data_IF_109864985487
#
_entry.id   IF_109864985487
#
_cell.length_a   1.000
_cell.length_b   1.000
_cell.length_c   1.000
_cell.angle_alpha   90.00
_cell.angle_beta   90.00
_cell.angle_gamma   90.00
#
_symmetry.space_group_name_H-M   'P 1'
#
loop_
_entity.id
_entity.type
_entity.pdbx_description
1 polymer ?
#
# COMPACT_ATOMS: atom_id res chain seq x y z
N UNK A 1 -0.98 -16.27 13.43
CA UNK A 1 -2.03 -16.31 12.34
C UNK A 1 -1.97 -14.66 12.38
N UNK A 2 -1.38 -13.15 11.20
CA UNK A 2 -1.91 -12.32 11.42
C UNK A 2 -3.78 -12.68 11.25
N UNK A 3 -4.17 -11.72 11.87
CA UNK A 3 -5.73 -11.68 11.87
C UNK A 3 -6.29 -10.23 10.56
N UNK A 4 -6.05 -11.06 9.56
CA UNK A 4 -6.66 -10.38 8.70
C UNK A 4 -8.25 -10.31 8.53
N UNK A 5 -8.74 -8.95 9.18
CA UNK A 5 -10.31 -8.71 8.36
C UNK A 5 -10.56 -9.55 7.01
N UNK A 6 -11.46 -10.09 6.83
CA UNK A 6 -12.65 -10.77 5.44
C UNK A 6 -11.84 -10.05 3.97
N UNK A 7 -11.74 -8.30 3.78
CA UNK A 7 -11.48 -7.88 2.52
C UNK A 7 -9.87 -8.19 2.48
N UNK A 8 -9.04 -8.04 3.70
CA UNK A 8 -7.47 -7.80 3.40
C UNK A 8 -7.33 -9.21 3.25
N UNK A 9 -7.80 -10.62 3.89
CA UNK A 9 -7.46 -11.85 3.15
C UNK A 9 -8.00 -12.48 1.76
N UNK A 10 -8.84 -11.36 1.38
CA UNK A 10 -9.30 -11.23 0.02
C UNK A 10 -8.17 -10.68 -0.80
N UNK A 11 -8.02 -9.33 -0.56
CA UNK A 11 -7.12 -8.67 -1.28
C UNK A 11 -6.10 -9.93 -1.46
N UNK A 12 -5.04 -9.99 -0.31
CA UNK A 12 -3.91 -11.17 -0.25
C UNK A 12 -3.85 -12.13 -1.30
N UNK A 13 -5.28 -12.36 -1.25
CA UNK A 13 -5.14 -13.77 -2.38
C UNK A 13 -5.13 -12.99 -3.76
N UNK A 14 -6.04 -12.15 -4.34
CA UNK A 14 -5.61 -11.54 -5.33
C UNK A 14 -4.09 -11.07 -5.54
N UNK A 15 -3.95 -10.13 -4.43
CA UNK A 15 -1.91 -10.22 -4.42
C UNK A 15 -1.11 -11.00 -4.50
N UNK A 16 -1.62 -12.68 -4.15
CA UNK A 16 -0.74 -14.02 -4.32
C UNK A 16 -0.84 -14.13 -5.39
N UNK A 17 -2.32 -14.19 -5.88
CA UNK A 17 -2.59 -14.56 -7.37
C UNK A 17 -1.89 -14.18 -8.71
N UNK A 18 -1.79 -12.73 -8.69
CA UNK A 18 -1.06 -11.79 -9.66
C UNK A 18 0.44 -11.76 -9.50
N UNK A 19 1.05 -11.64 -8.22
CA UNK A 19 2.80 -11.80 -7.86
C UNK A 19 2.95 -13.16 -7.44
N UNK A 20 2.76 -13.86 -7.12
CA UNK A 20 3.34 -15.16 -6.03
C UNK A 20 3.32 -14.62 -4.97
N UNK A 21 3.24 -15.72 -4.30
CA UNK A 21 3.28 -15.42 -2.32
C UNK A 21 4.40 -15.19 -1.64
N UNK A 22 5.76 -15.75 -2.73
CA UNK A 22 7.07 -14.76 -1.62
C UNK A 22 7.37 -13.24 -2.26
N UNK A 23 6.44 -12.57 -2.88
CA UNK A 23 6.37 -11.55 -3.83
C UNK A 23 5.68 -10.14 -2.55
N UNK A 24 4.69 -11.08 -1.65
CA UNK A 24 3.53 -10.30 -1.23
C UNK A 24 4.03 -10.29 0.35
N UNK A 25 4.48 -9.14 0.65
CA UNK A 25 5.18 -8.92 2.16
C UNK A 25 3.31 -8.39 2.88
N UNK A 26 2.78 -8.74 3.61
CA UNK A 26 1.77 -8.44 4.69
C UNK A 26 2.71 -7.31 6.19
N UNK A 27 1.82 -6.25 6.20
CA UNK A 27 2.19 -5.53 7.35
C UNK A 27 3.41 -5.01 7.60
N UNK A 28 4.28 -4.93 6.27
CA UNK A 28 5.45 -4.26 6.23
C UNK A 28 5.96 -2.87 7.08
N UNK A 29 6.72 -3.20 7.95
CA UNK A 29 7.20 -1.70 8.58
C UNK A 29 7.90 -0.97 7.64
N UNK A 30 7.48 0.73 7.36
CA UNK A 30 7.79 1.53 6.52
C UNK A 30 9.21 1.93 6.46
N UNK A 31 9.65 1.30 7.98
CA UNK A 31 11.20 1.48 7.70
C UNK A 31 12.05 0.04 7.14
N UNK A 32 11.11 -0.73 6.78
CA UNK A 32 12.15 -2.42 6.20
C UNK A 32 11.50 -1.86 4.47
N UNK A 33 10.94 -0.99 4.29
CA UNK A 33 9.86 -0.50 3.03
C UNK A 33 11.35 0.25 2.45
N UNK A 34 11.45 1.20 3.32
CA UNK A 34 12.50 2.10 2.78
C UNK A 34 14.40 1.63 3.14
N UNK A 35 13.95 -0.01 2.82
CA UNK A 35 15.87 -0.01 3.28
C UNK A 35 16.22 0.09 4.82
N UNK A 36 15.68 0.35 5.76
CA UNK A 36 15.99 0.91 7.09
C UNK A 36 16.00 2.36 7.43
N UNK A 37 16.68 2.92 6.68
CA UNK A 37 16.91 4.66 6.26
C UNK A 37 15.30 5.43 5.76
N UNK A 38 14.96 6.47 6.64
CA UNK A 38 13.71 7.25 6.21
C UNK A 38 13.91 8.15 5.32
N UNK A 39 13.87 8.21 3.93
CA UNK A 39 14.17 10.14 3.95
C UNK A 39 13.89 10.82 4.14
N UNK A 40 15.22 11.96 4.02
CA UNK A 40 15.22 13.17 5.01
C UNK A 40 14.23 14.02 4.35
N UNK A 41 12.71 13.81 4.80
CA UNK A 41 11.63 15.07 4.00
C UNK A 41 11.42 16.25 4.58
N UNK A 42 11.26 17.25 4.04
CA UNK A 42 11.39 18.56 5.03
C UNK A 42 10.24 18.34 6.53
N UNK A 43 9.41 17.32 6.77
CA UNK A 43 8.50 16.74 7.45
C UNK A 43 9.55 16.15 8.74
N UNK A 44 10.26 15.72 8.36
CA UNK A 44 11.84 14.53 9.24
C UNK A 44 12.10 15.80 10.26
N UNK A 45 11.92 17.42 9.85
CA UNK A 45 12.14 18.04 10.91
C UNK A 45 10.90 18.19 11.89
N UNK A 46 9.87 17.64 12.05
CA UNK A 46 8.94 17.50 13.14
C UNK A 46 9.05 16.03 13.71
N UNK A 47 9.15 15.83 15.24
CA UNK A 47 9.30 14.78 16.06
C UNK A 47 8.29 13.90 15.60
N UNK A 48 7.19 14.60 15.30
CA UNK A 48 6.00 13.37 15.30
C UNK A 48 6.36 12.60 13.93
N UNK A 49 7.10 12.96 12.91
CA UNK A 49 7.13 12.03 11.70
C UNK A 49 8.20 10.31 12.24
N UNK A 50 8.96 10.94 12.88
CA UNK A 50 9.49 9.72 13.48
C UNK A 50 8.86 8.65 14.25
N UNK A 51 8.04 9.17 15.14
CA UNK A 51 7.05 8.83 15.77
C UNK A 51 5.95 7.74 15.11
N UNK A 52 5.53 8.91 13.75
CA UNK A 52 5.02 8.07 13.03
C UNK A 52 5.55 6.82 12.58
N UNK A 53 6.33 6.99 11.68
CA UNK A 53 7.13 6.02 10.90
C UNK A 53 7.50 4.71 12.15
N UNK A 54 7.88 5.18 13.49
CA UNK A 54 8.10 3.74 14.33
C UNK A 54 7.17 2.59 14.48
N UNK A 55 5.47 3.45 14.08
CA UNK A 55 4.31 2.39 14.19
C UNK A 55 3.46 2.21 13.25
N UNK A 56 4.30 2.68 12.19
CA UNK A 56 3.27 2.50 10.96
C UNK A 56 3.68 1.68 9.67
N UNK A 57 2.54 0.58 9.83
CA UNK A 57 2.86 -0.46 9.09
C UNK A 57 1.67 -0.23 7.50
N UNK A 58 2.73 -0.42 6.36
CA UNK A 58 2.46 -0.75 4.99
C UNK A 58 1.25 -2.01 5.04
N UNK A 59 -0.35 -2.28 4.60
CA UNK A 59 -0.97 -2.77 4.84
C UNK A 59 -0.61 -4.41 3.93
N UNK A 60 -0.34 -4.45 2.52
CA UNK A 60 0.70 -5.30 1.43
C UNK A 60 1.72 -4.32 0.69
N UNK A 61 2.75 -5.07 1.00
CA UNK A 61 4.38 -4.38 0.21
C UNK A 61 4.58 -5.56 -1.01
N UNK A 62 4.83 -5.51 -2.33
CA UNK A 62 4.99 -5.88 -3.13
C UNK A 62 6.32 -5.89 -3.24
N UNK A 63 7.25 -6.58 -3.94
CA UNK A 63 8.65 -6.73 -3.80
C UNK A 63 9.06 -7.42 -5.56
N UNK A 64 10.09 -7.08 -6.38
CA UNK A 64 10.46 -7.25 -7.46
C UNK A 64 11.71 -8.45 -7.61
N UNK A 65 11.90 -9.27 -7.92
CA UNK A 65 12.41 -10.44 -8.45
C UNK A 65 14.15 -10.60 -7.35
N UNK A 66 14.54 -9.20 -7.24
CA UNK A 66 15.41 -8.73 -6.38
C UNK A 66 15.33 -8.43 -4.67
N UNK A 67 14.05 -8.58 -4.17
CA UNK A 67 13.55 -8.60 -2.78
C UNK A 67 13.46 -6.81 -2.34
N UNK A 68 13.38 -6.16 -3.58
CA UNK A 68 12.90 -4.86 -3.87
C UNK A 68 12.09 -4.43 -3.23
N UNK A 69 11.39 -3.97 -2.64
CA UNK A 69 9.75 -3.31 -2.34
C UNK A 69 10.06 -2.64 -3.94
N UNK A 70 9.03 -2.41 -4.72
CA UNK A 70 8.58 -1.58 -5.64
C UNK A 70 7.03 -1.12 -5.61
N UNK A 71 6.22 -1.71 -5.08
CA UNK A 71 4.63 -1.31 -4.86
C UNK A 71 4.28 -1.34 -3.04
N UNK A 72 3.53 -0.51 -2.93
CA UNK A 72 2.81 -0.31 -1.53
C UNK A 72 0.72 -0.16 -2.13
N UNK A 73 0.42 -1.18 -1.17
CA UNK A 73 -1.15 -1.23 -1.69
C UNK A 73 -1.92 -0.75 -0.21
N UNK A 74 -2.84 -0.05 0.35
CA UNK A 74 -3.43 0.53 1.25
C UNK A 74 -5.00 0.55 0.76
N UNK A 75 -5.46 0.13 1.62
CA UNK A 75 -7.14 0.34 1.98
C UNK A 75 -7.27 2.04 2.37
N UNK A 76 -8.38 2.31 1.15
CA UNK A 76 -8.91 4.00 2.27
C UNK A 76 -10.02 3.98 2.10
N UNK A 77 -10.54 4.76 3.23
CA UNK A 77 -12.13 4.54 3.92
C UNK A 77 -12.40 5.43 3.42
N UNK A 78 -12.60 6.28 2.46
CA UNK A 78 -13.34 6.94 1.89
C UNK A 78 -13.66 8.23 2.39
N UNK A 79 -14.39 9.75 1.88
CA UNK A 79 -14.59 10.63 2.90
C UNK A 79 -16.00 10.44 3.47
N UNK A 80 -15.52 9.44 4.77
CA UNK A 80 -16.60 9.27 5.80
C UNK A 80 -16.48 10.76 6.28
N UNK A 81 -17.97 11.15 6.79
CA UNK A 81 -17.61 12.81 7.35
C UNK A 81 -16.58 13.04 8.46
N UNK A 82 -15.86 11.88 8.87
CA UNK A 82 -15.21 11.67 10.13
C UNK A 82 -13.76 11.56 9.49
N UNK A 83 -12.79 12.16 10.10
CA UNK A 83 -11.17 13.09 10.04
C UNK A 83 -11.08 11.80 10.82
N UNK A 84 -10.32 10.97 10.13
CA UNK A 84 -9.12 9.56 10.96
C UNK A 84 -7.94 10.44 10.95
N UNK A 85 -7.54 10.81 12.05
CA UNK A 85 -6.01 11.75 12.38
C UNK A 85 -4.87 10.49 11.81
N UNK A 86 -5.51 8.78 11.76
CA UNK A 86 -4.52 8.26 11.28
C UNK A 86 -4.30 8.14 9.58
N UNK A 87 -5.44 7.88 9.00
CA UNK A 87 -5.10 8.38 7.60
C UNK A 87 -4.80 9.28 7.19
N UNK A 88 -5.30 10.45 7.75
CA UNK A 88 -4.47 12.27 7.17
C UNK A 88 -3.01 12.16 7.52
N UNK A 89 -2.36 11.66 8.52
CA UNK A 89 -1.14 11.22 8.38
C UNK A 89 -0.42 10.47 7.44
N UNK A 90 -1.04 9.20 7.22
CA UNK A 90 -0.61 8.37 6.45
C UNK A 90 -0.82 9.20 4.52
N UNK A 91 -1.72 9.73 4.28
CA UNK A 91 -2.22 10.69 2.98
C UNK A 91 -1.03 11.73 3.03
N UNK A 92 -0.52 12.56 4.48
CA UNK A 92 0.12 13.40 4.05
C UNK A 92 1.63 12.96 4.07
N UNK A 93 1.86 11.98 4.92
CA UNK A 93 3.18 11.41 5.05
C UNK A 93 3.78 10.06 3.62
N UNK A 94 2.85 9.29 3.70
CA UNK A 94 3.44 7.80 3.42
C UNK A 94 3.50 7.91 1.91
N UNK A 95 2.58 8.87 0.85
CA UNK A 95 3.38 9.38 -0.83
C UNK A 95 4.53 9.59 -0.95
N UNK A 96 4.82 10.50 -0.13
CA UNK A 96 6.48 11.25 -0.46
C UNK A 96 7.10 10.76 0.08
N UNK A 97 7.51 9.52 1.40
CA UNK A 97 8.16 8.77 1.58
C UNK A 97 8.79 7.42 0.50
N UNK A 98 7.64 6.54 0.20
CA UNK A 98 7.44 5.93 -0.93
C UNK A 98 8.56 6.90 -2.21
N UNK A 99 7.42 7.87 -2.37
CA UNK A 99 8.40 8.21 -3.77
C UNK A 99 9.84 8.52 -3.58
N UNK A 100 10.33 9.05 -3.09
CA UNK A 100 11.87 9.08 -2.48
C UNK A 100 12.43 7.93 -2.44
N UNK A 101 11.82 6.89 -2.70
CA UNK A 101 12.63 5.58 -2.71
C UNK A 101 12.32 4.81 -4.37
N UNK A 102 11.43 5.73 -5.08
CA UNK A 102 10.92 5.05 -6.29
C UNK A 102 10.07 3.70 -5.94
N UNK A 103 9.38 3.80 -5.00
CA UNK A 103 7.96 3.17 -4.71
C UNK A 103 6.90 3.23 -4.90
N UNK A 104 5.53 2.64 -6.06
CA UNK A 104 4.69 3.17 -6.30
C UNK A 104 3.35 2.95 -4.69
N UNK A 105 2.87 3.47 -5.01
CA UNK A 105 1.45 3.67 -3.92
C UNK A 105 0.24 3.72 -4.47
N UNK A 106 -0.30 2.44 -4.14
CA UNK A 106 -1.97 2.24 -4.71
C UNK A 106 -2.68 2.46 -3.52
N UNK A 107 -3.97 3.20 -3.71
CA UNK A 107 -4.98 3.10 -2.69
C UNK A 107 -6.14 1.95 -3.46
N UNK A 108 -6.88 1.81 -2.41
CA UNK A 108 -8.47 0.81 -2.93
C UNK A 108 -9.44 1.34 -2.23
N UNK A 109 -10.38 1.98 -2.42
CA UNK A 109 -11.44 2.12 -1.77
C UNK A 109 -12.38 0.64 -1.43
N UNK A 110 -13.20 0.44 -0.60
CA UNK A 110 -13.55 -0.47 -0.37
C UNK A 110 -14.64 -0.67 -1.37
N UNK A 111 -15.38 0.50 -1.63
CA UNK A 111 -16.24 0.17 -3.19
C UNK A 111 -15.43 -0.49 -4.34
N UNK A 112 -14.24 0.40 -4.79
CA UNK A 112 -13.25 -0.25 -5.10
C UNK A 112 -13.22 -1.81 -5.71
N UNK A 113 -12.68 -2.09 -4.53
CA UNK A 113 -12.36 -3.68 -3.96
C UNK A 113 -13.63 -4.44 -4.15
N UNK A 114 -14.77 -3.92 -3.68
CA UNK A 114 -16.09 -4.99 -3.79
C UNK A 114 -16.76 -4.80 -5.04
N UNK A 115 -16.55 -4.16 -6.48
CA UNK A 115 -16.40 -4.14 -7.77
C UNK A 115 -15.90 -5.02 -8.63
N UNK A 116 -14.34 -5.11 -7.97
CA UNK A 116 -13.21 -5.56 -8.44
C UNK A 116 -13.53 -7.51 -8.55
N UNK A 117 -13.93 -7.77 -6.91
CA UNK A 117 -14.33 -8.96 -6.62
C UNK A 117 -15.56 -9.59 -6.67
N UNK A 118 -16.60 -8.54 -7.36
CA UNK A 118 -18.26 -8.94 -7.96
C UNK A 118 -17.68 -10.28 -8.96
N UNK A 119 -18.76 -10.82 -9.22
CA UNK A 119 -18.75 -11.69 -10.55
C UNK A 119 -18.87 -10.94 -11.82
N UNK A 120 -19.57 -10.15 -11.43
CA UNK A 120 -20.09 -9.53 -13.07
C UNK A 120 -18.89 -8.42 -13.04
N UNK A 121 -18.13 -8.11 -12.30
CA UNK A 121 -16.83 -7.59 -12.04
C UNK A 121 -16.34 -6.88 -13.61
N UNK A 122 -16.25 -5.76 -14.44
CA UNK A 122 -16.29 -5.18 -15.60
C UNK A 122 -14.53 -4.97 -15.83
N UNK A 123 -13.72 -5.18 -14.74
CA UNK A 123 -12.20 -4.52 -14.90
C UNK A 123 -11.72 -5.79 -13.63
N UNK A 124 -10.51 -6.03 -14.25
CA UNK A 124 -9.81 -6.85 -13.39
C UNK A 124 -8.90 -5.89 -12.80
N UNK A 125 -8.08 -6.96 -11.62
CA UNK A 125 -7.07 -6.49 -10.86
C UNK A 125 -6.16 -5.70 -11.78
N UNK A 126 -5.77 -6.69 -12.70
CA UNK A 126 -4.19 -5.58 -13.59
C UNK A 126 -4.85 -4.22 -14.05
N UNK A 127 -6.03 -4.35 -14.67
CA UNK A 127 -6.80 -3.16 -15.60
C UNK A 127 -6.58 -2.06 -14.63
N UNK A 128 -7.15 -2.40 -13.26
CA UNK A 128 -6.90 -1.02 -12.29
C UNK A 128 -5.45 -0.94 -12.09
N UNK A 129 -4.57 -1.71 -12.02
CA UNK A 129 -3.12 -1.11 -11.26
C UNK A 129 -2.54 -0.50 -12.58
N UNK A 130 -2.74 -0.83 -14.11
CA UNK A 130 -2.46 -0.14 -15.34
C UNK A 130 -3.13 0.95 -15.33
N UNK A 131 -4.22 1.28 -14.77
CA UNK A 131 -5.20 2.69 -14.87
C UNK A 131 -4.61 3.53 -13.73
N UNK A 132 -4.19 2.96 -12.36
CA UNK A 132 -3.55 3.90 -11.14
C UNK A 132 -1.92 4.71 -11.40
N UNK A 133 -1.40 3.30 -11.85
CA UNK A 133 0.41 3.61 -11.54
C UNK A 133 1.06 3.24 -12.69
N UNK A 134 -0.07 2.60 -14.24
CA UNK A 134 0.62 2.86 -15.52
C UNK A 134 1.39 1.18 -15.15
N UNK A 135 1.86 1.13 -16.72
CA UNK A 135 2.64 -0.25 -16.95
C UNK A 135 3.84 -0.54 -16.23
N UNK A 136 4.69 0.14 -16.08
CA UNK A 136 5.79 0.36 -15.74
C UNK A 136 6.38 -0.77 -14.36
N UNK A 137 5.04 -0.88 -13.47
CA UNK A 137 5.07 -1.77 -12.45
C UNK A 137 4.66 -2.88 -12.53
N UNK A 138 4.74 -3.70 -13.80
CA UNK A 138 4.27 -4.88 -14.34
C UNK A 138 4.93 -5.47 -14.78
N UNK A 139 6.26 -4.84 -15.86
CA UNK A 139 7.15 -5.21 -16.18
C UNK A 139 8.33 -5.66 -14.97
#
# INVERSE_FOLDING_TARGET
MEDYNLREAQLYRVLVGVFGKERVIPRAKITLVCGGILPDLPEARYPKYASWAEGFRCLFTIVNGQDEPCLVIEFFSGFGGVIDPVEAEREHYLPSVLRCRNIYYMTLSEEEFDELIAPEASMSFLELMEFKIGDEVLS
#
